data_IF_631724770956
#
_entry.id   IF_631724770956
#
_cell.length_a   1.000
_cell.length_b   1.000
_cell.length_c   1.000
_cell.angle_alpha   90.00
_cell.angle_beta   90.00
_cell.angle_gamma   90.00
#
_symmetry.space_group_name_H-M   'P 1'
#
loop_
_entity.id
_entity.type
_entity.pdbx_description
1 polymer ?
#
# COMPACT_ATOMS: atom_id res chain seq x y z
N UNK A 1 12.36 -19.76 -23.28
CA UNK A 1 12.45 -18.97 -22.19
C UNK A 1 11.06 -19.40 -20.96
N UNK A 2 11.06 -20.03 -20.18
CA UNK A 2 9.84 -20.57 -19.41
C UNK A 2 9.60 -19.08 -18.42
N UNK A 3 8.40 -18.60 -18.71
CA UNK A 3 8.15 -17.54 -17.55
C UNK A 3 7.88 -18.20 -16.42
N UNK A 4 8.35 -18.19 -15.50
CA UNK A 4 7.70 -18.70 -14.05
C UNK A 4 7.49 -18.38 -13.05
N UNK A 5 5.70 -18.59 -13.48
CA UNK A 5 4.69 -17.86 -12.42
C UNK A 5 5.46 -17.31 -11.29
N UNK A 6 5.13 -16.12 -11.11
CA UNK A 6 6.54 -15.48 -9.48
C UNK A 6 5.52 -16.42 -8.23
N UNK A 7 6.35 -16.76 -7.07
CA UNK A 7 5.84 -17.65 -6.12
C UNK A 7 5.30 -16.21 -5.50
N UNK A 8 4.05 -16.23 -4.75
CA UNK A 8 3.25 -15.54 -3.80
C UNK A 8 3.63 -15.94 -1.98
N UNK A 9 3.64 -15.13 -1.45
CA UNK A 9 3.16 -14.98 -0.14
C UNK A 9 2.27 -14.34 0.48
N UNK A 10 1.47 -14.93 1.93
CA UNK A 10 0.38 -13.76 2.12
C UNK A 10 0.31 -13.69 3.90
N UNK A 11 0.23 -12.10 3.89
CA UNK A 11 1.03 -11.56 5.48
C UNK A 11 -0.45 -10.71 5.81
N UNK A 12 -0.74 -11.49 7.04
CA UNK A 12 -1.65 -10.38 7.45
C UNK A 12 -3.21 -10.30 6.43
N UNK A 13 -3.13 -11.65 5.72
CA UNK A 13 -4.48 -11.51 4.49
C UNK A 13 -4.33 -11.26 3.37
N UNK A 14 -2.80 -10.07 3.23
CA UNK A 14 -2.55 -9.46 1.94
C UNK A 14 -1.43 -10.48 1.38
N UNK A 15 -1.85 -10.44 -0.62
CA UNK A 15 -0.66 -11.21 -0.77
C UNK A 15 0.73 -10.25 -1.58
N UNK A 16 1.83 -10.95 -1.34
CA UNK A 16 2.88 -10.02 -2.01
C UNK A 16 3.96 -11.39 -2.64
N UNK A 17 4.61 -10.29 -3.61
CA UNK A 17 5.99 -11.14 -4.44
C UNK A 17 6.52 -11.69 -3.01
N UNK A 18 6.90 -12.99 -3.45
CA UNK A 18 7.34 -13.76 -2.52
C UNK A 18 9.24 -13.26 -2.30
N UNK A 19 9.74 -13.06 -3.88
CA UNK A 19 11.34 -12.40 -3.98
C UNK A 19 11.25 -11.11 -3.66
N UNK A 20 10.54 -10.27 -3.81
CA UNK A 20 10.66 -8.83 -3.97
C UNK A 20 9.94 -8.04 -2.50
N UNK A 21 8.87 -8.98 -1.62
CA UNK A 21 7.99 -8.44 -0.47
C UNK A 21 6.83 -7.31 -1.61
N UNK A 22 6.96 -7.10 -2.49
CA UNK A 22 6.14 -6.00 -2.99
C UNK A 22 4.67 -6.37 -3.85
N UNK A 23 3.82 -6.14 -3.54
CA UNK A 23 2.49 -6.16 -4.23
C UNK A 23 2.62 -6.26 -5.87
N UNK A 24 3.25 -4.84 -6.22
CA UNK A 24 3.39 -4.22 -7.72
C UNK A 24 5.12 -4.54 -7.69
N UNK A 25 5.57 -5.56 -8.23
CA UNK A 25 6.83 -5.44 -8.89
C UNK A 25 7.32 -4.34 -10.03
N UNK A 26 8.30 -3.94 -9.69
CA UNK A 26 8.58 -2.92 -11.50
C UNK A 26 9.84 -3.57 -12.30
N UNK A 27 10.21 -4.97 -11.61
CA UNK A 27 11.64 -5.39 -12.08
C UNK A 27 10.58 -6.37 -13.52
N UNK A 28 11.14 -5.71 -14.50
CA UNK A 28 11.03 -6.55 -16.02
C UNK A 28 10.84 -7.92 -16.11
N UNK A 29 11.50 -8.58 -15.16
CA UNK A 29 11.68 -10.08 -14.72
C UNK A 29 10.59 -10.65 -13.72
N UNK A 30 9.75 -9.73 -13.17
CA UNK A 30 8.85 -9.95 -12.18
C UNK A 30 7.27 -9.23 -12.52
N UNK A 31 7.29 -9.87 -13.48
CA UNK A 31 5.29 -8.74 -13.43
C UNK A 31 4.06 -9.22 -12.56
N UNK A 32 4.35 -9.59 -11.27
CA UNK A 32 3.20 -9.10 -10.33
C UNK A 32 3.00 -8.34 -9.78
N UNK A 33 1.66 -8.05 -9.86
CA UNK A 33 0.76 -6.87 -9.48
C UNK A 33 -0.36 -7.62 -8.71
N UNK A 34 -0.47 -7.71 -7.17
CA UNK A 34 -1.20 -8.02 -6.29
C UNK A 34 -2.44 -6.65 -5.77
N UNK A 35 -2.33 -5.61 -6.44
CA UNK A 35 -2.58 -4.66 -5.82
C UNK A 35 -3.92 -4.61 -5.98
N UNK A 36 -4.94 -4.52 -7.07
CA UNK A 36 -6.44 -5.06 -7.14
C UNK A 36 -6.79 -6.29 -6.06
N UNK A 37 -6.34 -7.10 -5.93
CA UNK A 37 -6.69 -8.51 -5.09
C UNK A 37 -6.73 -7.81 -3.37
N UNK A 38 -5.82 -7.27 -3.56
CA UNK A 38 -5.69 -7.00 -2.01
C UNK A 38 -6.63 -5.70 -1.27
N UNK A 39 -6.74 -4.65 -2.75
CA UNK A 39 -7.73 -3.40 -2.62
C UNK A 39 -9.35 -4.47 -2.11
N UNK A 40 -9.33 -5.40 -3.03
CA UNK A 40 -10.81 -6.12 -3.18
C UNK A 40 -10.87 -7.19 -1.57
N UNK A 41 -10.01 -7.49 -1.05
CA UNK A 41 -9.86 -8.31 -0.05
C UNK A 41 -9.86 -7.76 1.31
N UNK A 42 -9.95 -6.22 1.27
CA UNK A 42 -9.53 -5.34 2.43
C UNK A 42 -10.79 -4.51 2.10
N UNK A 43 -11.81 -4.91 1.19
CA UNK A 43 -13.26 -4.52 0.83
C UNK A 43 -12.79 -2.41 1.14
N UNK A 44 -11.32 -2.48 0.55
CA UNK A 44 -10.75 -0.70 0.61
C UNK A 44 -12.04 0.69 0.13
N UNK A 45 -12.40 -0.02 -1.05
CA UNK A 45 -13.26 1.07 -1.82
C UNK A 45 -14.17 1.30 -0.57
N UNK A 46 -15.11 0.71 0.06
CA UNK A 46 -16.10 0.89 1.17
C UNK A 46 -15.63 1.39 2.34
N UNK A 47 -14.64 0.90 3.11
CA UNK A 47 -13.99 1.24 4.10
C UNK A 47 -13.31 2.72 4.08
N UNK A 48 -12.98 3.09 2.87
CA UNK A 48 -12.72 4.20 2.68
C UNK A 48 -13.82 5.58 1.44
N UNK A 49 -15.09 5.05 1.33
CA UNK A 49 -16.00 5.37 0.01
C UNK A 49 -16.10 7.01 0.54
N UNK A 50 -15.94 7.47 1.68
CA UNK A 50 -16.22 9.19 1.91
C UNK A 50 -14.66 9.83 1.64
N UNK A 51 -13.81 9.26 2.57
CA UNK A 51 -12.11 9.88 2.09
C UNK A 51 -11.71 10.14 0.77
N UNK A 52 -12.39 8.88 0.05
CA UNK A 52 -11.99 8.79 -1.80
C UNK A 52 -12.90 9.71 -2.44
N UNK A 53 -14.31 9.95 -2.27
CA UNK A 53 -14.92 10.48 -2.98
C UNK A 53 -14.93 11.88 -2.32
N UNK A 54 -14.12 12.12 -1.60
CA UNK A 54 -14.01 14.14 -1.14
C UNK A 54 -12.48 14.38 -1.46
N UNK A 55 -11.49 13.34 -1.61
CA UNK A 55 -9.95 13.57 -2.04
C UNK A 55 -9.97 12.93 -3.78
N UNK A 56 -10.53 12.50 -4.35
CA UNK A 56 -10.33 12.20 -5.59
C UNK A 56 -9.79 10.72 -5.70
N UNK A 57 -8.96 10.41 -4.67
CA UNK A 57 -8.51 9.51 -4.19
C UNK A 57 -8.40 8.07 -5.20
N UNK A 58 -6.96 7.84 -6.01
CA UNK A 58 -7.12 6.49 -6.59
C UNK A 58 -6.55 5.20 -5.87
N UNK A 59 -7.41 4.17 -5.31
CA UNK A 59 -7.13 2.74 -4.69
C UNK A 59 -6.03 2.50 -5.62
N UNK A 60 -5.95 2.48 -7.55
CA UNK A 60 -5.34 2.29 -8.37
C UNK A 60 -3.92 2.65 -8.68
N UNK A 61 -3.67 4.15 -8.64
CA UNK A 61 -2.86 4.80 -8.03
C UNK A 61 -2.06 4.77 -7.08
N UNK A 62 -2.50 3.73 -5.98
CA UNK A 62 -2.11 4.02 -4.55
C UNK A 62 -0.86 3.56 -3.96
N UNK A 63 0.24 4.22 -3.62
CA UNK A 63 1.57 3.58 -3.27
C UNK A 63 1.26 1.90 -3.15
N UNK A 64 2.33 1.23 -4.08
CA UNK A 64 2.19 -0.37 -3.41
C UNK A 64 3.28 -0.23 -2.36
N UNK A 65 2.56 -1.52 -1.66
CA UNK A 65 3.46 -1.57 -0.19
C UNK A 65 4.58 -2.64 -0.17
N UNK A 66 5.68 -2.97 0.24
CA UNK A 66 6.67 -3.70 0.01
C UNK A 66 6.78 -4.31 1.94
N UNK A 67 6.01 -5.74 2.21
CA UNK A 67 6.27 -6.03 3.22
C UNK A 67 7.39 -6.27 3.99
N UNK A 68 8.39 -6.47 3.36
CA UNK A 68 9.75 -6.69 3.78
C UNK A 68 10.41 -5.16 4.66
N UNK A 69 10.34 -4.31 3.95
CA UNK A 69 10.32 -3.34 3.94
C UNK A 69 9.90 -2.74 5.54
N UNK A 70 8.28 -3.11 5.47
CA UNK A 70 7.47 -2.92 6.64
C UNK A 70 7.92 -4.17 7.90
N UNK A 71 8.76 -4.85 7.84
CA UNK A 71 9.50 -5.53 8.75
C UNK A 71 8.75 -7.05 8.94
N UNK A 72 8.28 -7.42 7.51
CA UNK A 72 8.32 -9.02 7.51
C UNK A 72 8.80 -9.91 7.00
N UNK A 73 9.66 -10.89 7.98
CA UNK A 73 10.46 -12.12 8.02
C UNK A 73 9.79 -13.49 8.35
N UNK A 74 10.13 -14.28 7.49
CA UNK A 74 10.27 -15.67 8.38
C UNK A 74 9.98 -16.10 9.21
N UNK A 75 9.13 -17.09 9.57
CA UNK A 75 9.02 -17.67 11.14
C UNK A 75 10.27 -19.00 11.32
N UNK A 76 10.58 -19.46 10.67
CA UNK A 76 11.33 -20.17 10.43
C UNK A 76 12.11 -20.44 9.40
N UNK A 77 13.94 -20.62 8.70
CA UNK A 77 13.88 -21.08 7.44
C UNK A 77 13.08 -21.98 6.91
N UNK A 78 12.57 -21.33 5.66
CA UNK A 78 11.97 -22.24 4.48
C UNK A 78 10.62 -21.84 4.90
N UNK A 79 9.93 -21.28 5.90
CA UNK A 79 8.53 -21.42 6.54
C UNK A 79 8.21 -20.29 5.24
N UNK A 80 6.67 -20.98 5.57
CA UNK A 80 6.19 -19.78 4.29
C UNK A 80 4.87 -19.19 5.10
N UNK A 81 5.36 -18.80 6.91
CA UNK A 81 4.68 -17.82 7.11
C UNK A 81 5.99 -16.79 7.50
N UNK A 82 4.84 -15.59 7.97
CA UNK A 82 5.66 -14.24 8.25
C UNK A 82 5.19 -13.97 9.58
N UNK A 83 6.23 -13.34 10.41
CA UNK A 83 6.18 -12.58 11.00
C UNK A 83 6.88 -11.17 11.35
N UNK A 84 6.20 -9.92 11.71
CA UNK A 84 6.83 -8.74 12.17
C UNK A 84 7.87 -8.70 13.26
N UNK A 85 9.06 -8.35 12.42
CA UNK A 85 10.64 -8.76 13.03
C UNK A 85 10.58 -7.78 14.83
N UNK A 86 10.13 -7.13 14.66
CA UNK A 86 9.65 -5.70 15.75
C UNK A 86 9.10 -6.80 17.26
N UNK A 87 7.96 -6.86 16.57
CA UNK A 87 7.12 -8.09 17.66
C UNK A 87 7.12 -9.48 17.50
N UNK A 88 7.62 -9.49 16.45
CA UNK A 88 8.00 -11.21 16.16
C UNK A 88 6.46 -11.98 16.44
N UNK A 89 5.50 -11.30 16.31
CA UNK A 89 4.05 -11.45 15.86
C UNK A 89 3.93 -12.13 14.63
N UNK A 90 3.62 -13.19 14.55
CA UNK A 90 2.87 -13.85 13.06
C UNK A 90 1.40 -13.06 12.71
N UNK A 91 1.66 -12.29 11.81
CA UNK A 91 0.37 -11.45 11.03
C UNK A 91 0.03 -10.53 12.24
N UNK A 92 1.30 -9.54 12.53
CA UNK A 92 0.99 -8.58 13.55
C UNK A 92 -0.26 -8.01 13.29
N UNK A 93 -0.97 -7.50 13.94
CA UNK A 93 -2.09 -6.31 13.86
C UNK A 93 -1.60 -5.02 13.67
N UNK A 94 -0.59 -4.68 14.84
CA UNK A 94 0.33 -3.23 14.58
C UNK A 94 0.59 -2.77 13.23
N UNK A 95 1.82 -3.73 13.03
CA UNK A 95 2.79 -3.69 12.05
C UNK A 95 2.17 -3.80 10.55
N UNK A 96 1.11 -4.66 11.00
CA UNK A 96 0.94 -5.23 8.90
C UNK A 96 -1.01 -4.85 9.13
N UNK A 97 -1.08 -4.09 9.45
CA UNK A 97 -2.85 -2.77 9.37
C UNK A 97 -2.58 -2.44 8.30
N UNK A 98 -2.82 -3.22 6.71
CA UNK A 98 -2.56 -2.16 5.50
C UNK A 98 -3.49 -1.25 5.09
N UNK A 99 -4.99 -1.90 5.74
CA UNK A 99 -6.27 -0.48 5.68
C UNK A 99 -5.35 0.47 6.30
N UNK A 100 -4.82 0.16 7.47
CA UNK A 100 -4.50 1.66 8.16
C UNK A 100 -3.23 2.53 7.29
N UNK A 101 -2.31 1.64 6.61
CA UNK A 101 -1.25 2.26 5.73
C UNK A 101 -1.90 2.77 4.61
N UNK A 102 -2.87 2.09 3.71
CA UNK A 102 -3.68 3.04 2.88
C UNK A 102 -4.35 3.69 3.50
N UNK A 103 -5.01 4.41 4.77
CA UNK A 103 -5.83 4.89 5.32
C UNK A 103 -4.82 6.70 5.15
N UNK A 104 -3.87 6.22 5.85
CA UNK A 104 -2.76 7.22 5.99
C UNK A 104 -2.38 7.74 4.96
N UNK A 105 -2.03 7.34 3.90
CA UNK A 105 -1.79 8.16 2.32
C UNK A 105 -2.95 8.72 1.87
N UNK A 106 -4.17 8.43 2.20
CA UNK A 106 -5.62 8.98 1.64
C UNK A 106 -5.26 10.14 2.47
N UNK A 107 -5.44 9.92 3.68
CA UNK A 107 -5.37 11.59 3.97
C UNK A 107 -4.36 12.63 4.22
N UNK A 108 -2.79 12.09 3.94
CA UNK A 108 -1.57 12.74 3.46
C UNK A 108 -2.20 13.23 2.08
N UNK A 109 -2.73 12.89 0.76
CA UNK A 109 -3.16 13.44 -0.32
C UNK A 109 -4.33 14.42 -0.08
N UNK A 110 -5.26 14.11 0.61
CA UNK A 110 -6.38 15.30 1.02
C UNK A 110 -5.87 16.54 1.91
N UNK A 111 -5.05 16.09 2.54
CA UNK A 111 -3.91 17.54 3.28
C UNK A 111 -3.25 18.37 2.19
N UNK A 112 -2.54 17.76 1.10
CA UNK A 112 -1.98 17.85 -0.17
C UNK A 112 -2.59 19.12 -0.75
N UNK A 113 -3.47 18.60 -1.07
CA UNK A 113 -4.24 19.21 -2.19
C UNK A 113 -5.23 20.58 -1.58
N UNK A 114 -5.58 20.25 -0.51
CA UNK A 114 -6.02 21.02 0.76
C UNK A 114 -4.64 22.12 0.44
N UNK A 115 -3.76 22.29 1.21
CA UNK A 115 -2.78 23.10 1.25
C UNK A 115 -2.10 23.92 -0.59
N UNK A 116 -2.09 22.80 -1.51
CA UNK A 116 -2.13 23.76 -2.92
C UNK A 116 -3.43 24.76 -3.25
N UNK A 117 -4.32 24.42 -3.10
CA UNK A 117 -5.44 25.30 -3.20
C UNK A 117 -5.10 26.36 -2.55
N UNK A 118 -4.49 26.61 -0.72
CA UNK A 118 -4.19 27.74 -0.12
C UNK A 118 -3.16 28.39 -0.83
N UNK A 119 -2.17 27.82 -1.19
CA UNK A 119 -1.57 28.56 -2.24
C UNK A 119 -1.81 29.42 -3.23
N UNK A 120 -2.75 28.72 -4.36
CA UNK A 120 -3.03 29.15 -5.35
C UNK A 120 -3.51 29.98 -4.98
N UNK A 121 -4.51 30.31 -4.71
CA UNK A 121 -5.43 31.34 -4.02
C UNK A 121 -4.79 32.61 -3.44
N UNK A 122 -3.82 31.98 -2.37
CA UNK A 122 -3.08 33.36 -2.09
C UNK A 122 -1.96 33.82 -3.32
N UNK A 123 -1.39 33.18 -4.59
CA UNK A 123 -0.82 33.66 -5.81
C UNK A 123 -1.71 34.50 -6.09
N UNK A 124 -3.08 34.33 -6.96
CA UNK A 124 -3.81 34.85 -7.62
C UNK A 124 -4.56 36.17 -6.54
N UNK A 125 -4.44 36.18 -5.63
CA UNK A 125 -4.40 38.05 -4.24
C UNK A 125 -3.01 38.31 -4.67
N UNK A 126 -2.14 37.94 -4.76
CA UNK A 126 -0.88 38.69 -4.88
C UNK A 126 -0.77 39.31 -6.47
N UNK A 127 -0.58 38.24 -7.41
CA UNK A 127 -0.63 38.41 -8.45
C UNK A 127 -2.05 40.08 -9.34
N UNK A 128 -2.55 40.37 -8.15
CA UNK A 128 -3.83 41.59 -8.17
C UNK A 128 -3.40 42.37 -7.98
N UNK A 129 -3.01 42.83 -7.44
CA UNK A 129 -2.36 43.94 -5.91
C UNK A 129 -1.45 44.63 -6.62
#
# INVERSE_FOLDING_TARGET
MAFQYPENIVVAGWMFCKKHGREYCYDFKCTCDHRMCNNTVADLDNVFQEEIEESGFSLDDRTSLNVYELGATGVAPGSEQYMCSEHRKKDCPVCFDWAAIVGREIAEEEQREKWLEKRQKYLERVDKD
#
